data_IF_017843188551
#
_entry.id   IF_017843188551
#
_cell.length_a   1.000
_cell.length_b   1.000
_cell.length_c   1.000
_cell.angle_alpha   90.00
_cell.angle_beta   90.00
_cell.angle_gamma   90.00
#
_symmetry.space_group_name_H-M   'P 1'
#
loop_
_entity.id
_entity.type
_entity.pdbx_description
1 polymer ?
#
# COMPACT_ATOMS: atom_id res chain seq x y z
N UNK A 1 -40.01 48.53 -38.14
CA UNK A 1 -38.46 48.36 -38.46
C UNK A 1 -38.45 46.90 -38.10
N UNK A 2 -38.49 46.02 -39.28
CA UNK A 2 -38.27 45.90 -40.42
C UNK A 2 -36.48 45.53 -40.13
N UNK A 3 -35.82 44.53 -41.04
CA UNK A 3 -36.13 43.81 -41.92
C UNK A 3 -35.06 42.41 -41.95
N UNK A 4 -35.49 41.18 -41.80
CA UNK A 4 -35.34 40.46 -43.26
C UNK A 4 -33.51 40.02 -43.79
N UNK A 5 -33.66 38.78 -44.29
CA UNK A 5 -33.82 37.30 -44.85
C UNK A 5 -32.89 36.88 -44.99
N UNK A 6 -32.17 35.28 -44.79
CA UNK A 6 -32.89 34.23 -46.09
C UNK A 6 -32.21 33.17 -45.01
N UNK A 7 -32.78 31.82 -44.85
CA UNK A 7 -33.89 31.10 -45.82
C UNK A 7 -33.53 30.64 -47.36
N UNK A 8 -33.05 29.81 -47.51
CA UNK A 8 -33.68 28.32 -48.27
C UNK A 8 -32.78 26.79 -47.28
N UNK A 9 -33.90 25.97 -47.23
CA UNK A 9 -35.29 25.50 -47.30
C UNK A 9 -34.45 24.41 -48.40
N UNK A 10 -34.65 23.26 -47.97
CA UNK A 10 -35.28 21.53 -48.41
C UNK A 10 -35.42 20.55 -47.77
N UNK A 11 -36.12 19.75 -47.60
CA UNK A 11 -37.40 19.86 -47.58
C UNK A 11 -38.29 18.28 -47.25
N UNK A 12 -39.34 18.33 -46.78
CA UNK A 12 -39.65 17.25 -46.30
C UNK A 12 -40.25 16.26 -47.49
N UNK A 13 -39.92 14.83 -46.81
CA UNK A 13 -40.95 13.91 -47.52
C UNK A 13 -42.03 13.06 -46.52
N UNK A 14 -43.39 13.15 -46.23
CA UNK A 14 -44.26 12.70 -45.07
C UNK A 14 -44.30 11.06 -45.73
N UNK A 15 -44.28 10.19 -45.05
CA UNK A 15 -45.40 9.15 -45.10
C UNK A 15 -46.17 8.58 -44.09
N UNK A 16 -47.39 9.15 -44.28
CA UNK A 16 -48.05 8.13 -43.27
C UNK A 16 -48.57 7.05 -43.26
N UNK A 17 -48.87 6.21 -42.92
CA UNK A 17 -49.58 4.97 -42.92
C UNK A 17 -50.31 4.09 -41.64
N UNK A 18 -51.52 4.59 -41.28
CA UNK A 18 -52.30 3.88 -40.36
C UNK A 18 -53.13 2.57 -40.91
N UNK A 19 -54.00 1.76 -40.54
CA UNK A 19 -54.59 0.57 -40.85
C UNK A 19 -54.38 -0.48 -41.75
N UNK A 20 -54.34 -1.64 -40.85
CA UNK A 20 -54.38 -3.11 -41.91
C UNK A 20 -54.73 -4.04 -40.67
N UNK A 21 -55.71 -3.90 -39.75
CA UNK A 21 -56.09 -4.97 -38.67
C UNK A 21 -55.95 -6.57 -39.46
N UNK A 22 -55.25 -7.60 -38.40
CA UNK A 22 -55.70 -8.77 -37.97
C UNK A 22 -54.95 -8.86 -36.78
N UNK A 23 -56.48 -9.40 -36.25
CA UNK A 23 -56.70 -9.79 -34.47
C UNK A 23 -56.45 -11.37 -35.26
N UNK A 24 -55.50 -11.68 -34.75
CA UNK A 24 -55.77 -13.54 -33.97
C UNK A 24 -55.59 -13.65 -32.69
N UNK A 25 -56.86 -13.27 -31.85
CA UNK A 25 -56.90 -13.47 -30.26
C UNK A 25 -57.43 -15.25 -30.40
N UNK A 26 -57.17 -15.54 -28.85
CA UNK A 26 -57.45 -17.18 -28.45
C UNK A 26 -56.54 -17.82 -28.32
N UNK A 27 -56.54 -18.28 -27.11
CA UNK A 27 -57.39 -18.90 -25.55
C UNK A 27 -56.49 -18.19 -24.63
N UNK A 28 -57.41 -17.74 -23.99
CA UNK A 28 -57.32 -17.30 -22.50
C UNK A 28 -58.21 -18.75 -21.63
N UNK A 29 -57.04 -19.58 -21.13
CA UNK A 29 -57.69 -20.77 -20.23
C UNK A 29 -56.77 -20.78 -18.84
N UNK A 30 -57.48 -20.28 -18.09
CA UNK A 30 -57.06 -20.64 -16.45
C UNK A 30 -57.85 -22.10 -16.69
N UNK A 31 -56.87 -23.37 -16.67
CA UNK A 31 -56.87 -24.34 -16.39
C UNK A 31 -55.94 -24.62 -15.50
N UNK A 32 -57.03 -25.20 -14.06
CA UNK A 32 -56.30 -25.59 -13.16
C UNK A 32 -56.77 -27.22 -14.23
N UNK A 33 -55.13 -27.84 -13.76
CA UNK A 33 -55.53 -29.47 -14.53
C UNK A 33 -53.69 -29.75 -15.09
N UNK A 34 -52.75 -29.93 -13.84
CA UNK A 34 -52.18 -31.12 -13.97
C UNK A 34 -50.98 -31.27 -14.93
N UNK A 35 -50.48 -30.89 -15.46
CA UNK A 35 -49.59 -31.54 -16.84
C UNK A 35 -48.07 -30.24 -17.11
N UNK A 36 -47.71 -29.57 -15.62
CA UNK A 36 -46.31 -28.74 -15.52
C UNK A 36 -45.38 -29.65 -14.93
N UNK A 37 -45.28 -30.88 -14.58
CA UNK A 37 -44.13 -31.61 -13.83
C UNK A 37 -43.06 -31.77 -14.65
N UNK A 38 -43.30 -32.06 -15.70
CA UNK A 38 -41.57 -32.21 -16.90
C UNK A 38 -40.74 -31.05 -16.60
N UNK A 39 -41.23 -30.23 -17.06
CA UNK A 39 -40.46 -28.88 -17.26
C UNK A 39 -40.22 -27.65 -16.08
N UNK A 40 -40.75 -28.30 -15.75
CA UNK A 40 -40.84 -27.58 -14.42
C UNK A 40 -39.10 -28.10 -13.36
N UNK A 41 -39.58 -29.87 -13.74
CA UNK A 41 -38.31 -30.92 -13.02
C UNK A 41 -37.18 -30.21 -13.75
N UNK A 42 -37.07 -30.11 -15.05
CA UNK A 42 -36.09 -30.03 -16.39
C UNK A 42 -35.37 -28.77 -15.58
N UNK A 43 -36.67 -27.67 -15.40
CA UNK A 43 -35.70 -25.83 -15.06
C UNK A 43 -34.96 -26.20 -13.00
N UNK A 44 -35.43 -27.35 -12.60
CA UNK A 44 -35.16 -27.46 -11.32
C UNK A 44 -33.80 -27.96 -11.45
N UNK A 45 -33.61 -29.13 -12.38
CA UNK A 45 -32.47 -29.72 -12.59
C UNK A 45 -31.20 -29.27 -12.77
N UNK A 46 -31.99 -28.21 -13.75
CA UNK A 46 -30.42 -27.46 -14.73
C UNK A 46 -29.98 -26.07 -13.49
N UNK A 47 -30.99 -25.97 -12.70
CA UNK A 47 -31.22 -24.80 -11.60
C UNK A 47 -29.58 -25.29 -10.42
N UNK A 48 -30.19 -26.92 -9.96
CA UNK A 48 -29.23 -27.60 -9.36
C UNK A 48 -27.90 -27.91 -9.93
N UNK A 49 -27.36 -27.95 -11.62
CA UNK A 49 -26.42 -28.12 -11.45
C UNK A 49 -25.72 -26.91 -11.58
N UNK A 50 -26.54 -25.78 -12.43
CA UNK A 50 -26.13 -24.78 -12.33
C UNK A 50 -25.55 -23.84 -10.93
N UNK A 51 -25.96 -24.62 -9.88
CA UNK A 51 -25.66 -23.96 -8.61
C UNK A 51 -24.45 -24.77 -8.24
N UNK A 52 -24.22 -25.95 -8.39
CA UNK A 52 -23.33 -27.04 -8.15
C UNK A 52 -22.11 -26.71 -9.00
N UNK A 53 -22.21 -26.11 -10.26
CA UNK A 53 -20.61 -25.76 -10.51
C UNK A 53 -20.37 -24.54 -9.97
N UNK A 54 -21.32 -23.51 -9.43
CA UNK A 54 -20.72 -22.21 -8.65
C UNK A 54 -19.92 -22.80 -7.77
N UNK A 55 -20.98 -23.73 -7.03
CA UNK A 55 -19.95 -24.62 -5.51
C UNK A 55 -18.74 -24.86 -6.24
N UNK A 56 -18.54 -25.48 -7.04
CA UNK A 56 -17.31 -26.28 -7.21
C UNK A 56 -16.04 -25.28 -7.60
N UNK A 57 -16.61 -24.12 -8.65
CA UNK A 57 -16.00 -22.84 -8.97
C UNK A 57 -15.26 -22.49 -7.76
N UNK A 58 -16.28 -21.92 -6.62
CA UNK A 58 -15.91 -21.20 -5.15
C UNK A 58 -15.08 -21.55 -5.08
N UNK A 59 -15.01 -23.30 -4.77
CA UNK A 59 -14.37 -23.93 -3.91
C UNK A 59 -12.68 -23.82 -4.70
N UNK A 60 -13.29 -24.27 -5.88
CA UNK A 60 -11.59 -23.86 -6.49
C UNK A 60 -10.71 -22.37 -6.32
N UNK A 61 -11.32 -21.68 -6.39
CA UNK A 61 -10.80 -20.18 -6.45
C UNK A 61 -10.82 -19.78 -5.07
N UNK A 62 -11.37 -20.08 -4.21
CA UNK A 62 -10.89 -20.10 -2.38
C UNK A 62 -9.33 -21.08 -2.35
N UNK A 63 -9.43 -21.90 -2.68
CA UNK A 63 -8.54 -22.98 -2.18
C UNK A 63 -6.85 -22.26 -3.61
N UNK A 64 -7.28 -21.84 -4.86
CA UNK A 64 -6.40 -20.70 -4.74
C UNK A 64 -5.67 -19.57 -4.38
N UNK A 65 -6.80 -19.00 -3.30
CA UNK A 65 -6.21 -17.85 -2.62
C UNK A 65 -5.77 -18.63 -1.57
N UNK A 66 -5.96 -19.58 -0.71
CA UNK A 66 -5.46 -20.11 0.19
C UNK A 66 -4.19 -20.28 -0.35
N UNK A 67 -3.57 -21.59 -1.03
CA UNK A 67 -2.53 -22.24 -1.19
C UNK A 67 -1.34 -21.12 -2.16
N UNK A 68 -2.01 -20.07 -2.84
CA UNK A 68 -1.28 -19.48 -3.22
C UNK A 68 0.12 -18.91 -2.85
N UNK A 69 1.09 -18.97 -3.41
CA UNK A 69 2.62 -18.74 -3.17
C UNK A 69 3.21 -17.34 -3.86
N UNK A 70 2.32 -16.56 -3.86
CA UNK A 70 2.99 -15.21 -4.37
C UNK A 70 2.05 -14.75 -5.88
N UNK A 71 1.75 -15.35 -6.31
CA UNK A 71 1.28 -15.24 -7.71
C UNK A 71 0.42 -14.29 -7.94
N UNK A 72 -0.52 -13.96 -7.13
CA UNK A 72 -1.70 -13.00 -6.66
C UNK A 72 -0.77 -11.71 -6.04
N UNK A 73 -1.52 -10.24 -6.48
CA UNK A 73 -2.07 -9.44 -5.04
C UNK A 73 -2.42 -9.81 -4.11
N UNK A 74 -2.27 -8.88 -3.06
CA UNK A 74 -3.15 -8.93 -1.76
C UNK A 74 -4.73 -8.59 -2.45
N UNK A 75 -4.33 -7.82 -3.30
CA UNK A 75 -5.69 -6.75 -3.61
C UNK A 75 -6.73 -7.90 -4.40
N UNK A 76 -5.83 -8.64 -5.50
CA UNK A 76 -6.40 -9.71 -6.41
C UNK A 76 -7.25 -10.43 -5.64
N UNK A 77 -6.56 -11.34 -4.27
CA UNK A 77 -6.85 -12.63 -3.58
C UNK A 77 -7.96 -11.61 -2.72
N UNK A 78 -8.53 -10.60 -2.23
CA UNK A 78 -9.63 -9.84 -1.93
C UNK A 78 -10.69 -9.55 -3.00
N UNK A 79 -10.05 -9.51 -4.37
CA UNK A 79 -11.89 -9.07 -4.86
C UNK A 79 -12.05 -10.17 -5.44
N UNK A 80 -11.15 -11.50 -5.74
CA UNK A 80 -11.73 -13.08 -5.88
C UNK A 80 -12.83 -13.37 -4.76
N UNK A 81 -12.01 -13.04 -3.42
CA UNK A 81 -12.85 -13.65 -2.52
C UNK A 81 -14.08 -12.52 -2.04
N UNK A 82 -14.22 -11.40 -2.99
CA UNK A 82 -15.36 -10.61 -2.34
C UNK A 82 -16.30 -11.33 -3.91
N UNK A 83 -16.10 -11.58 -4.89
CA UNK A 83 -17.04 -12.23 -6.34
C UNK A 83 -17.52 -13.36 -5.49
N UNK A 84 -16.69 -14.26 -4.73
CA UNK A 84 -17.03 -15.32 -4.53
C UNK A 84 -18.05 -15.52 -2.87
N UNK A 85 -18.19 -14.61 -1.98
CA UNK A 85 -19.20 -14.05 -1.06
C UNK A 85 -20.31 -13.66 -1.79
N UNK A 86 -20.39 -12.77 -3.06
CA UNK A 86 -21.32 -12.28 -3.38
C UNK A 86 -22.33 -12.97 -4.30
N UNK A 87 -21.65 -14.20 -4.56
CA UNK A 87 -22.65 -15.45 -4.78
C UNK A 87 -23.27 -15.98 -3.82
N UNK A 88 -23.39 -15.56 -2.62
CA UNK A 88 -24.27 -15.99 -1.16
C UNK A 88 -24.75 -17.70 -1.67
N UNK A 89 -23.81 -18.40 -2.10
CA UNK A 89 -23.64 -19.77 -1.42
C UNK A 89 -23.60 -20.35 -0.59
N UNK A 90 -25.07 -21.24 -0.45
CA UNK A 90 -25.20 -21.83 1.29
C UNK A 90 -24.40 -23.33 1.32
N UNK A 91 -23.24 -23.56 1.05
CA UNK A 91 -22.75 -24.53 1.42
C UNK A 91 -21.35 -24.36 2.18
N UNK A 92 -21.03 -25.62 3.15
CA UNK A 92 -20.65 -25.57 4.49
C UNK A 92 -19.33 -25.64 4.01
N UNK A 93 -18.82 -26.12 3.29
CA UNK A 93 -17.28 -26.20 2.84
C UNK A 93 -16.60 -24.79 2.16
N UNK A 94 -18.12 -24.20 1.03
CA UNK A 94 -18.03 -23.23 0.32
C UNK A 94 -17.50 -22.14 1.99
N UNK A 95 -18.42 -22.28 2.76
CA UNK A 95 -18.25 -20.79 3.69
C UNK A 95 -17.16 -21.27 5.20
N UNK A 96 -16.22 -22.46 4.92
CA UNK A 96 -15.16 -22.76 5.79
C UNK A 96 -14.14 -22.66 4.99
N UNK A 97 -13.95 -22.45 3.75
CA UNK A 97 -12.65 -21.86 2.83
C UNK A 97 -13.03 -20.65 2.30
N UNK A 98 -14.11 -19.79 2.95
CA UNK A 98 -14.37 -18.42 3.40
C UNK A 98 -13.51 -17.73 4.51
N UNK A 99 -13.87 -18.77 5.34
CA UNK A 99 -13.00 -18.14 6.18
C UNK A 99 -11.90 -18.36 6.73
N UNK A 100 -11.08 -19.81 5.98
CA UNK A 100 -9.61 -19.88 5.96
C UNK A 100 -9.14 -18.44 4.94
N UNK A 101 -9.68 -18.31 4.14
CA UNK A 101 -9.02 -17.30 2.83
C UNK A 101 -8.97 -15.46 3.14
N UNK A 102 -9.78 -15.53 4.47
CA UNK A 102 -10.18 -14.48 5.18
C UNK A 102 -9.44 -14.07 6.53
N UNK A 103 -8.52 -15.23 7.24
CA UNK A 103 -7.70 -15.40 8.25
C UNK A 103 -6.37 -15.14 6.86
N UNK A 104 -6.05 -16.03 6.07
CA UNK A 104 -4.91 -16.06 5.29
C UNK A 104 -4.60 -14.14 5.00
N UNK A 105 -5.68 -13.54 4.14
CA UNK A 105 -5.72 -12.28 3.52
C UNK A 105 -5.50 -11.12 4.71
N UNK A 106 -6.24 -11.47 6.27
CA UNK A 106 -5.67 -10.52 7.13
C UNK A 106 -3.99 -11.07 7.83
N UNK A 107 -3.87 -12.19 7.84
CA UNK A 107 -2.85 -12.19 8.04
C UNK A 107 -1.57 -11.50 7.14
N UNK A 108 -1.77 -11.83 5.96
CA UNK A 108 -0.92 -11.16 4.89
C UNK A 108 -0.74 -9.43 4.72
N UNK A 109 -2.40 -9.32 5.09
CA UNK A 109 -2.09 -7.14 5.50
C UNK A 109 -1.68 -7.02 6.50
N UNK A 110 -1.91 -7.52 7.84
CA UNK A 110 -0.64 -7.48 9.02
C UNK A 110 0.82 -7.56 8.50
N UNK A 111 1.43 -8.39 7.66
CA UNK A 111 2.59 -8.19 7.46
C UNK A 111 2.79 -7.51 6.71
N UNK A 112 2.20 -7.41 5.52
CA UNK A 112 2.60 -6.01 4.67
C UNK A 112 3.07 -4.77 5.34
N UNK A 113 1.54 -4.57 5.97
CA UNK A 113 1.69 -3.06 6.65
C UNK A 113 2.97 -2.97 7.70
N UNK A 114 3.47 -4.13 8.43
CA UNK A 114 4.65 -4.27 9.65
C UNK A 114 5.68 -3.83 8.44
N UNK A 115 6.28 -4.52 7.26
CA UNK A 115 7.11 -4.44 6.62
C UNK A 115 7.18 -3.10 6.08
N UNK A 116 6.05 -2.40 5.43
CA UNK A 116 5.76 -0.85 5.00
C UNK A 116 6.18 -0.24 5.81
N UNK A 117 5.75 -0.32 7.66
CA UNK A 117 6.22 0.56 8.24
C UNK A 117 8.08 0.31 8.71
N UNK A 118 8.07 -0.68 8.19
CA UNK A 118 9.48 -0.69 8.99
C UNK A 118 10.57 -0.60 7.80
N UNK A 119 10.32 -0.72 6.55
CA UNK A 119 10.90 -0.30 5.17
C UNK A 119 11.17 1.32 5.56
N UNK A 120 9.82 2.20 5.86
CA UNK A 120 9.63 3.38 5.66
C UNK A 120 10.16 4.01 6.83
N UNK A 121 10.91 3.60 8.16
CA UNK A 121 11.33 4.14 9.82
C UNK A 121 12.82 3.50 8.93
N UNK A 122 13.24 2.40 8.57
CA UNK A 122 14.48 2.42 7.93
C UNK A 122 14.55 3.26 6.83
N UNK A 123 14.22 3.84 6.14
CA UNK A 123 14.19 5.03 4.86
C UNK A 123 14.39 6.91 5.89
N UNK A 124 13.86 6.76 6.61
CA UNK A 124 13.30 8.13 7.45
C UNK A 124 15.03 7.74 8.33
N UNK A 125 15.68 6.83 9.17
CA UNK A 125 16.96 6.78 9.68
C UNK A 125 17.53 6.88 8.75
N UNK A 126 17.67 5.89 7.30
CA UNK A 126 19.05 6.73 6.44
C UNK A 126 18.46 8.14 6.60
N UNK A 127 17.60 8.40 5.55
CA UNK A 127 17.93 10.31 5.30
C UNK A 127 18.17 10.86 6.99
N UNK A 128 17.93 10.34 8.02
CA UNK A 128 18.55 11.07 8.95
C UNK A 128 20.02 10.67 9.20
N UNK A 129 20.62 10.33 8.67
CA UNK A 129 21.93 9.21 8.74
C UNK A 129 22.81 10.50 8.04
N UNK A 130 22.37 10.70 6.92
CA UNK A 130 22.56 11.46 5.59
C UNK A 130 22.41 13.12 6.32
N UNK A 131 21.41 13.65 6.76
CA UNK A 131 21.75 14.65 7.35
C UNK A 131 22.27 15.13 8.18
N UNK A 132 22.95 14.49 8.75
CA UNK A 132 23.96 14.48 10.03
C UNK A 132 25.01 14.34 9.52
N UNK A 133 25.41 13.23 8.74
CA UNK A 133 27.22 13.48 7.73
C UNK A 133 27.00 14.76 6.91
N UNK A 134 26.16 15.11 6.34
CA UNK A 134 25.83 16.52 5.58
C UNK A 134 26.27 17.77 6.64
N UNK A 135 25.33 17.65 7.69
CA UNK A 135 25.74 19.07 8.51
C UNK A 135 27.72 18.77 9.22
N UNK A 136 28.08 17.52 9.42
CA UNK A 136 29.41 17.28 10.12
C UNK A 136 30.30 17.84 8.84
N UNK A 137 30.29 17.60 7.09
CA UNK A 137 30.85 17.69 6.76
C UNK A 137 30.95 19.07 6.11
N UNK A 138 29.67 19.99 6.49
CA UNK A 138 29.87 21.22 6.03
C UNK A 138 30.26 22.02 7.39
N UNK A 139 30.54 21.72 8.28
CA UNK A 139 30.88 22.13 9.33
C UNK A 139 32.61 22.29 9.35
N UNK A 140 32.85 21.00 9.03
CA UNK A 140 34.68 20.32 8.62
C UNK A 140 35.15 21.11 7.57
N UNK A 141 34.18 21.62 6.31
CA UNK A 141 34.41 22.36 5.03
C UNK A 141 34.14 23.93 5.37
N UNK A 142 33.70 24.27 6.39
CA UNK A 142 33.90 25.79 6.62
C UNK A 142 34.73 26.99 5.96
N UNK A 143 34.51 27.59 5.48
CA UNK A 143 35.84 28.50 4.72
C UNK A 143 36.03 29.93 5.97
N UNK A 144 35.17 30.27 7.20
CA UNK A 144 34.91 31.41 8.01
C UNK A 144 34.93 30.64 9.19
N UNK A 145 35.06 31.26 10.47
CA UNK A 145 34.71 30.77 11.83
C UNK A 145 33.33 30.94 11.71
N UNK A 146 32.44 32.18 11.24
CA UNK A 146 31.54 32.29 11.47
C UNK A 146 30.39 31.70 10.21
N UNK A 147 30.86 30.96 9.26
CA UNK A 147 30.05 29.90 8.58
C UNK A 147 30.07 28.91 9.30
N UNK A 148 31.28 28.53 10.20
CA UNK A 148 31.57 27.35 10.81
C UNK A 148 30.24 27.45 12.39
N UNK A 149 30.54 28.38 12.86
CA UNK A 149 29.54 28.36 14.17
C UNK A 149 28.57 28.18 13.41
N UNK A 150 28.08 28.47 12.73
CA UNK A 150 26.22 28.88 12.33
C UNK A 150 26.11 27.32 11.51
N UNK A 151 26.92 26.55 10.51
CA UNK A 151 26.85 24.76 10.55
C UNK A 151 26.43 24.01 11.81
N UNK A 152 27.56 24.54 12.95
CA UNK A 152 27.58 24.26 14.34
C UNK A 152 26.07 24.11 15.07
N UNK A 153 25.28 24.97 14.72
CA UNK A 153 24.19 25.50 15.55
C UNK A 153 22.90 25.31 15.01
N UNK A 154 22.94 24.30 13.21
CA UNK A 154 22.61 24.02 13.06
C UNK A 154 22.31 22.24 13.00
N UNK A 155 23.51 22.15 12.62
CA UNK A 155 23.65 20.35 13.47
C UNK A 155 23.19 20.43 14.56
N UNK A 156 22.80 20.92 15.35
CA UNK A 156 23.19 20.91 17.33
C UNK A 156 21.18 20.65 17.37
N UNK A 157 20.60 21.20 16.37
CA UNK A 157 19.29 21.03 15.90
C UNK A 157 18.89 19.60 16.34
N UNK A 158 19.38 19.03 15.72
CA UNK A 158 19.54 17.18 15.02
C UNK A 158 19.21 16.56 16.52
N UNK A 159 20.21 17.30 17.64
CA UNK A 159 20.32 16.57 18.89
C UNK A 159 19.44 16.56 19.41
N UNK A 160 19.05 16.06 21.15
CA UNK A 160 18.35 16.36 22.13
C UNK A 160 19.02 17.19 23.15
N UNK A 161 20.33 17.24 22.95
CA UNK A 161 21.10 18.09 24.00
C UNK A 161 22.17 19.01 23.18
N UNK A 162 23.03 19.19 24.04
CA UNK A 162 24.39 19.76 23.00
C UNK A 162 25.29 18.96 23.92
N UNK A 163 25.20 17.62 25.14
CA UNK A 163 25.53 17.06 25.71
C UNK A 163 25.59 15.80 25.02
N UNK A 164 24.98 15.34 24.70
CA UNK A 164 24.87 14.02 23.92
C UNK A 164 26.26 13.31 23.27
N UNK A 165 26.12 12.08 23.92
CA UNK A 165 27.31 11.27 23.20
C UNK A 165 27.75 11.12 22.68
N UNK A 166 29.03 11.05 21.62
CA UNK A 166 29.71 10.74 20.30
C UNK A 166 30.59 9.83 20.70
N UNK A 167 30.52 8.60 20.33
CA UNK A 167 31.47 7.63 20.69
C UNK A 167 32.22 6.89 19.49
N UNK A 168 33.42 7.16 18.81
CA UNK A 168 34.15 6.70 17.87
C UNK A 168 34.88 5.74 18.16
N UNK A 169 34.59 4.77 17.25
CA UNK A 169 35.10 3.37 17.28
C UNK A 169 36.48 3.53 16.41
N UNK A 170 37.37 2.80 17.18
CA UNK A 170 38.52 2.42 16.73
C UNK A 170 39.37 1.46 16.66
N UNK A 171 38.43 0.44 17.00
CA UNK A 171 38.16 -1.34 16.47
C UNK A 171 37.22 -1.93 17.02
N UNK A 172 36.87 -2.68 15.97
CA UNK A 172 36.05 -4.15 16.70
C UNK A 172 36.39 -5.49 16.17
N UNK A 173 36.18 -6.01 16.72
CA UNK A 173 36.93 -7.80 17.22
C UNK A 173 35.89 -8.72 17.64
N UNK A 174 35.25 -9.45 17.14
CA UNK A 174 34.26 -10.75 17.14
C UNK A 174 33.66 -9.93 18.52
N UNK A 175 32.46 -8.99 17.36
CA UNK A 175 31.42 -8.32 18.00
C UNK A 175 31.36 -7.09 19.16
N UNK A 176 33.32 -7.51 19.63
CA UNK A 176 33.48 -6.20 20.95
C UNK A 176 34.14 -5.15 20.16
N UNK A 177 33.71 -3.83 20.57
CA UNK A 177 33.98 -2.43 20.19
C UNK A 177 34.93 -1.46 21.34
N UNK A 178 36.23 -1.12 20.52
CA UNK A 178 36.82 -0.58 21.14
C UNK A 178 36.53 0.89 20.97
N UNK A 179 36.37 1.97 22.17
CA UNK A 179 36.03 3.34 21.26
C UNK A 179 37.47 4.36 21.92
N UNK A 180 37.29 5.27 21.44
CA UNK A 180 38.44 5.94 21.31
C UNK A 180 37.72 7.03 22.96
N UNK A 181 38.19 8.46 23.71
CA UNK A 181 37.85 8.85 24.29
C UNK A 181 36.40 9.25 24.18
N UNK A 182 35.39 9.16 25.08
CA UNK A 182 33.74 9.46 25.08
C UNK A 182 34.12 11.02 24.72
N UNK A 183 33.33 11.92 23.85
CA UNK A 183 33.09 13.22 23.87
C UNK A 183 31.81 13.50 23.66
N UNK A 184 31.33 14.69 23.88
CA UNK A 184 29.73 15.35 23.22
C UNK A 184 30.35 15.97 22.11
N UNK A 185 28.62 15.99 21.49
CA UNK A 185 28.47 16.56 19.65
C UNK A 185 29.31 17.82 20.15
N UNK A 186 28.50 18.68 20.58
CA UNK A 186 29.69 19.87 21.07
C UNK A 186 30.69 20.45 20.40
N UNK A 187 31.48 19.25 21.62
CA UNK A 187 33.01 19.10 21.21
C UNK A 187 33.32 18.60 19.89
N UNK A 188 33.03 17.81 19.71
CA UNK A 188 33.16 16.64 18.55
C UNK A 188 32.96 17.78 16.96
N UNK A 189 31.47 18.84 17.26
CA UNK A 189 31.71 19.28 15.89
C UNK A 189 32.88 20.73 16.51
N UNK A 190 33.14 21.13 17.33
CA UNK A 190 33.92 21.95 17.45
C UNK A 190 35.44 21.48 16.69
N UNK A 191 35.72 20.53 17.40
CA UNK A 191 36.88 19.39 16.54
C UNK A 191 36.76 19.56 15.17
N UNK A 192 35.67 19.27 14.54
CA UNK A 192 35.29 19.18 13.16
C UNK A 192 35.66 20.70 12.43
N UNK A 193 35.45 21.61 13.40
CA UNK A 193 35.57 23.22 12.82
C UNK A 193 37.02 23.06 12.66
N UNK A 194 37.78 22.39 13.74
CA UNK A 194 39.34 23.10 14.35
C UNK A 194 40.02 21.94 12.77
N UNK A 195 39.71 20.73 12.91
CA UNK A 195 40.53 19.93 11.89
C UNK A 195 40.44 20.37 10.40
N UNK A 196 39.22 20.91 10.10
CA UNK A 196 38.95 21.09 9.08
C UNK A 196 38.96 19.62 7.94
N UNK A 197 38.71 18.32 8.37
CA UNK A 197 38.86 16.76 8.00
C UNK A 197 37.54 16.37 8.75
N UNK A 198 37.03 15.82 7.03
CA UNK A 198 35.62 14.56 7.94
C UNK A 198 35.83 13.63 7.13
N UNK A 199 36.10 12.54 7.88
CA UNK A 199 36.31 10.82 7.52
C UNK A 199 35.45 10.28 8.26
N UNK A 200 34.68 9.87 8.18
CA UNK A 200 33.61 9.23 9.35
C UNK A 200 32.26 8.39 8.67
N UNK A 201 31.42 7.34 8.74
CA UNK A 201 30.32 6.87 8.97
C UNK A 201 29.61 6.99 10.61
N UNK A 202 28.51 6.99 10.04
CA UNK A 202 27.75 6.30 11.13
C UNK A 202 27.31 4.99 11.46
N UNK A 203 27.72 3.84 12.40
CA UNK A 203 27.53 2.86 13.05
C UNK A 203 26.35 3.22 13.41
N UNK A 204 26.06 3.69 14.41
CA UNK A 204 24.70 3.21 15.31
C UNK A 204 24.25 4.70 15.69
N UNK A 205 23.26 4.67 15.94
CA UNK A 205 22.28 6.22 16.07
C UNK A 205 21.15 6.08 16.85
N UNK A 206 20.64 6.36 18.16
CA UNK A 206 19.90 6.34 18.89
C UNK A 206 18.95 7.59 18.93
N UNK A 207 17.81 7.69 19.08
CA UNK A 207 16.77 8.77 18.96
C UNK A 207 15.89 8.28 20.24
N UNK A 208 15.53 9.88 20.24
CA UNK A 208 14.08 10.16 21.58
C UNK A 208 12.62 9.74 20.90
N UNK A 209 12.07 9.92 21.71
CA UNK A 209 10.26 10.06 21.27
C UNK A 209 10.30 11.35 20.34
N UNK A 210 10.63 12.17 20.47
CA UNK A 210 10.62 13.13 19.34
C UNK A 210 11.83 13.18 18.05
N UNK A 211 12.34 12.24 17.70
CA UNK A 211 13.42 11.81 16.74
C UNK A 211 14.90 12.86 16.60
N UNK A 212 15.16 13.21 17.92
CA UNK A 212 16.20 13.96 18.50
C UNK A 212 17.50 13.03 18.81
N UNK A 213 18.54 12.94 18.30
CA UNK A 213 19.64 12.14 18.73
C UNK A 213 19.71 11.99 20.12
N UNK A 214 20.01 11.07 20.61
CA UNK A 214 20.68 11.11 22.11
C UNK A 214 21.75 10.30 22.18
N UNK A 215 22.19 9.39 21.12
CA UNK A 215 23.55 8.83 21.20
C UNK A 215 24.30 8.33 19.27
N UNK A 216 25.34 8.66 19.40
CA UNK A 216 25.96 8.43 17.99
C UNK A 216 27.28 7.70 17.97
N UNK A 217 26.86 6.54 17.20
CA UNK A 217 28.19 5.99 17.15
C UNK A 217 29.04 6.23 15.76
N UNK A 218 30.32 6.85 16.01
CA UNK A 218 30.69 6.91 13.78
C UNK A 218 32.17 5.75 14.26
N UNK A 219 32.53 6.00 13.04
CA UNK A 219 33.60 4.63 12.83
C UNK A 219 34.41 5.43 11.32
N UNK A 220 35.13 5.09 11.84
CA UNK A 220 36.52 5.92 10.53
C UNK A 220 36.00 5.00 8.86
N UNK A 221 35.86 5.91 8.22
CA UNK A 221 36.07 5.53 6.83
C UNK A 221 37.54 4.57 6.37
#
# INVERSE_FOLDING_TARGET
MDFIQHLTLNQMRKQTFNTGIIILSLFALLFAGTSCKSKQKLAAEQAAIAYAQKVDQAKKDLLEIINDDGSMTIEQKENRLNVIKGLNLDDQEVQDLIMRAEDVLAKLRKEKETKVVVETEEQKLAALKNAVLSNFRSVASAGTLTVANNNISNALKLFASEDIPVLIIISQENGMKDYDRPTTIIKYLEYLKDVKNFDVEIENMVLDNNRKITEIELIKK
#
